data_IF_384737544099
#
_entry.id   IF_384737544099
#
_cell.length_a   1.000
_cell.length_b   1.000
_cell.length_c   1.000
_cell.angle_alpha   90.00
_cell.angle_beta   90.00
_cell.angle_gamma   90.00
#
_symmetry.space_group_name_H-M   'P 1'
#
loop_
_entity.id
_entity.type
_entity.pdbx_description
1 polymer ?
#
# COMPACT_ATOMS: atom_id res chain seq x y z
N UNK A 1 -9.97 19.78 6.90
CA UNK A 1 -10.46 18.60 5.77
C UNK A 1 -9.06 18.81 4.88
N UNK A 2 -8.75 18.05 3.99
CA UNK A 2 -7.31 17.78 3.80
C UNK A 2 -6.74 18.57 2.17
N UNK A 3 -8.00 19.08 1.66
CA UNK A 3 -7.71 19.65 0.48
C UNK A 3 -8.09 18.33 -0.86
N UNK A 4 -7.52 16.92 -0.11
CA UNK A 4 -7.67 16.00 -1.63
C UNK A 4 -8.51 16.47 -2.53
N UNK A 5 -10.11 16.50 -2.57
CA UNK A 5 -10.99 16.50 -3.26
C UNK A 5 -10.37 17.53 -4.41
N UNK A 6 -10.53 18.56 -3.88
CA UNK A 6 -9.94 19.86 -4.95
C UNK A 6 -8.19 19.18 -5.66
N UNK A 7 -8.12 19.03 -4.94
CA UNK A 7 -6.75 17.84 -5.70
C UNK A 7 -6.86 17.36 -6.50
N UNK A 8 -7.83 16.18 -6.49
CA UNK A 8 -7.86 15.05 -7.26
C UNK A 8 -8.71 16.14 -8.99
N UNK A 9 -9.72 16.77 -8.59
CA UNK A 9 -10.46 17.95 -9.22
C UNK A 9 -9.57 18.36 -10.47
N UNK A 10 -8.41 18.95 -9.96
CA UNK A 10 -7.68 19.82 -10.74
C UNK A 10 -6.49 18.67 -10.84
N UNK A 11 -6.30 17.53 -10.94
CA UNK A 11 -5.08 16.52 -11.47
C UNK A 11 -5.18 16.49 -12.81
N UNK A 12 -4.03 16.61 -13.82
CA UNK A 12 -3.94 16.45 -14.85
C UNK A 12 -3.08 15.21 -15.33
N UNK A 13 -3.15 13.95 -14.41
CA UNK A 13 -2.26 12.97 -13.93
C UNK A 13 -3.13 11.88 -14.05
N UNK A 14 -3.37 11.16 -15.46
CA UNK A 14 -4.31 10.19 -15.77
C UNK A 14 -3.56 8.71 -14.59
N UNK A 15 -4.62 7.66 -14.64
CA UNK A 15 -4.22 6.62 -13.98
C UNK A 15 -3.30 5.69 -14.19
N UNK A 16 -2.78 5.56 -15.65
CA UNK A 16 -1.70 4.88 -16.36
C UNK A 16 -0.63 6.03 -16.00
N UNK A 17 -0.63 7.12 -15.97
CA UNK A 17 0.27 8.26 -15.54
C UNK A 17 0.96 7.87 -14.25
N UNK A 18 0.09 7.79 -13.14
CA UNK A 18 0.41 7.85 -12.08
C UNK A 18 0.91 6.62 -11.77
N UNK A 19 0.02 5.02 -12.72
CA UNK A 19 1.38 3.63 -12.30
C UNK A 19 2.44 3.96 -12.70
N UNK A 20 2.71 4.48 -13.78
CA UNK A 20 4.31 4.29 -14.72
C UNK A 20 5.46 5.70 -13.72
N UNK A 21 5.21 6.38 -13.35
CA UNK A 21 5.36 7.34 -12.11
C UNK A 21 6.29 6.40 -11.22
N UNK A 22 5.46 5.90 -10.97
CA UNK A 22 4.81 4.92 -9.35
C UNK A 22 6.22 3.79 -9.18
N UNK A 23 5.85 2.92 -10.77
CA UNK A 23 6.15 2.02 -11.44
C UNK A 23 8.06 1.71 -11.62
N UNK A 24 8.65 3.20 -11.93
CA UNK A 24 9.76 3.70 -12.26
C UNK A 24 10.36 4.58 -10.91
N UNK A 25 9.91 4.67 -9.92
CA UNK A 25 10.32 4.56 -8.89
C UNK A 25 10.49 3.47 -7.96
N UNK A 26 9.56 2.30 -8.01
CA UNK A 26 10.03 1.59 -7.68
C UNK A 26 11.34 0.62 -7.98
N UNK A 27 11.52 0.35 -9.43
CA UNK A 27 12.32 -0.27 -10.24
C UNK A 27 13.86 0.78 -10.33
N UNK A 28 13.71 1.62 -9.86
CA UNK A 28 15.11 2.84 -8.86
C UNK A 28 15.32 2.61 -7.67
N UNK A 29 14.60 1.65 -7.30
CA UNK A 29 14.86 1.73 -5.61
C UNK A 29 15.10 0.12 -5.13
N UNK A 30 14.01 -1.00 -5.79
CA UNK A 30 13.94 -2.14 -4.78
C UNK A 30 13.92 -3.27 -6.26
N UNK A 31 14.54 -4.22 -5.88
CA UNK A 31 14.84 -5.43 -7.43
C UNK A 31 12.95 -5.99 -6.75
N UNK A 32 12.59 -6.33 -8.70
CA UNK A 32 11.45 -6.69 -8.57
C UNK A 32 11.09 -7.86 -7.86
N UNK A 33 9.74 -8.03 -7.41
CA UNK A 33 9.44 -9.44 -6.59
C UNK A 33 10.06 -9.64 -5.19
N UNK A 34 10.57 -9.23 -4.68
CA UNK A 34 11.59 -8.59 -3.41
C UNK A 34 10.97 -8.22 -2.41
N UNK A 35 10.49 -7.10 -2.30
CA UNK A 35 10.09 -6.19 -1.17
C UNK A 35 8.11 -6.58 -1.06
N UNK A 36 8.11 -6.63 0.00
CA UNK A 36 6.30 -6.96 -0.10
C UNK A 36 5.59 -5.72 0.47
N UNK A 37 4.34 -5.29 0.05
CA UNK A 37 3.86 -4.32 0.23
C UNK A 37 3.59 -3.82 1.65
N UNK A 38 4.14 -2.56 2.32
CA UNK A 38 3.82 -2.42 3.91
C UNK A 38 2.88 -0.98 4.30
N UNK A 39 2.55 -1.22 5.24
CA UNK A 39 1.45 -0.18 5.45
C UNK A 39 0.44 -0.60 6.99
N UNK A 40 -0.51 0.57 6.90
CA UNK A 40 -1.63 -0.01 8.05
C UNK A 40 -2.64 -0.40 7.48
N UNK A 41 -3.57 -1.66 7.94
CA UNK A 41 -4.50 -2.04 6.70
C UNK A 41 -4.16 -2.14 5.50
N UNK A 42 -3.45 -2.49 4.66
CA UNK A 42 -2.51 -2.45 3.86
C UNK A 42 -2.97 -3.49 2.30
N UNK A 43 -3.72 -4.47 3.40
CA UNK A 43 -4.36 -5.62 1.92
C UNK A 43 -5.14 -5.44 1.56
N UNK A 44 -6.51 -3.78 2.12
CA UNK A 44 -7.13 -2.86 1.19
C UNK A 44 -6.62 -2.42 0.24
N UNK A 45 -5.33 -1.85 0.49
CA UNK A 45 -4.63 -0.82 -0.77
C UNK A 45 -4.30 -1.70 -1.71
N UNK A 46 -3.71 -3.11 -1.47
CA UNK A 46 -3.15 -4.37 -2.65
C UNK A 46 -4.29 -4.41 -3.22
N UNK A 47 -5.82 -4.80 -3.13
CA UNK A 47 -6.88 -5.02 -3.77
C UNK A 47 -7.44 -3.78 -4.78
N UNK A 48 -7.16 -2.87 -4.36
CA UNK A 48 -6.85 -1.52 -5.58
C UNK A 48 -5.71 -1.55 -6.54
N UNK A 49 -4.87 -1.59 -6.05
CA UNK A 49 -3.79 -1.95 -7.05
C UNK A 49 -3.69 -3.21 -7.73
N UNK A 50 -3.67 -4.64 -7.45
CA UNK A 50 -4.02 -5.24 -8.22
C UNK A 50 -5.13 -5.38 -9.68
N UNK A 51 -6.31 -4.09 -9.00
CA UNK A 51 -7.47 -3.90 -10.03
C UNK A 51 -6.91 -2.88 -10.82
N UNK A 52 -6.40 -2.07 -10.08
CA UNK A 52 -6.27 -0.11 -11.24
C UNK A 52 -4.58 -0.31 -11.59
N UNK A 53 -3.91 -0.54 -10.97
CA UNK A 53 -2.12 -0.67 -11.01
C UNK A 53 -1.15 -2.25 -11.02
N UNK A 54 -2.31 -2.93 -12.19
CA UNK A 54 -1.05 -4.21 -11.91
C UNK A 54 -0.23 -4.28 -12.20
N UNK A 55 0.67 -3.62 -12.71
CA UNK A 55 2.07 -3.36 -12.96
C UNK A 55 2.65 -3.48 -11.41
N UNK A 56 2.37 -2.21 -10.64
CA UNK A 56 2.88 -2.47 -9.24
C UNK A 56 2.91 -3.82 -8.55
N UNK A 57 1.50 -4.33 -8.81
CA UNK A 57 1.05 -5.72 -7.73
C UNK A 57 1.91 -6.77 -7.94
N UNK A 58 2.33 -7.08 -9.61
CA UNK A 58 3.06 -7.48 -9.79
C UNK A 58 4.55 -7.49 -9.80
N UNK A 59 5.06 -6.04 -9.62
CA UNK A 59 6.31 -5.64 -9.73
C UNK A 59 7.10 -5.86 -7.75
N UNK A 60 6.03 -5.54 -6.62
CA UNK A 60 5.94 -6.52 -5.32
C UNK A 60 5.37 -7.61 -5.60
N UNK A 61 6.74 -7.88 -4.09
CA UNK A 61 6.39 -9.43 -3.63
C UNK A 61 4.86 -9.91 -2.99
N UNK A 62 4.49 -11.04 -3.27
CA UNK A 62 2.79 -11.15 -3.22
C UNK A 62 2.41 -11.22 -1.21
N UNK A 63 3.37 -10.72 -0.20
CA UNK A 63 3.50 -11.20 0.88
C UNK A 63 3.47 -9.50 0.99
N UNK A 64 2.71 -8.90 2.29
CA UNK A 64 2.34 -8.28 3.31
C UNK A 64 2.89 -7.69 4.24
N UNK A 65 3.47 -6.68 4.75
CA UNK A 65 3.83 -6.72 6.19
C UNK A 65 2.84 -5.34 6.81
N UNK A 66 1.77 -6.27 7.50
CA UNK A 66 0.43 -5.37 7.77
C UNK A 66 0.51 -4.64 9.08
N UNK A 67 0.95 -3.45 9.67
CA UNK A 67 0.94 -3.33 11.07
C UNK A 67 -0.24 -3.23 11.28
N UNK A 68 -1.47 -3.30 11.12
CA UNK A 68 -2.31 -3.34 12.04
C UNK A 68 -2.28 -4.70 12.58
N UNK A 69 -1.82 -5.86 11.89
CA UNK A 69 -1.68 -7.09 12.50
C UNK A 69 -0.72 -6.92 13.78
N UNK A 70 0.15 -6.10 14.10
CA UNK A 70 0.97 -6.27 15.13
C UNK A 70 0.33 -5.24 16.24
N UNK A 71 -0.43 -4.05 15.56
CA UNK A 71 -1.12 -3.16 16.86
C UNK A 71 -2.44 -4.22 17.47
N UNK A 72 -2.96 -5.15 16.20
CA UNK A 72 -4.44 -5.89 17.48
C UNK A 72 -3.38 -6.93 18.29
N UNK A 73 -2.48 -7.52 17.60
CA UNK A 73 -1.90 -8.67 18.15
C UNK A 73 -1.16 -7.88 20.01
N UNK A 74 -0.97 -7.13 19.97
CA UNK A 74 -0.43 -6.27 21.32
C UNK A 74 -1.57 -5.85 21.89
N UNK A 75 -2.56 -5.49 21.32
CA UNK A 75 -4.11 -5.05 22.43
C UNK A 75 -4.50 -6.31 22.89
N UNK A 76 -4.53 -8.00 22.08
CA UNK A 76 -4.80 -8.76 22.88
C UNK A 76 -3.94 -9.28 23.64
N UNK A 77 -2.51 -8.99 23.67
CA UNK A 77 -1.60 -9.55 24.83
C UNK A 77 -1.87 -8.53 26.20
N UNK A 78 -2.25 -7.20 25.69
CA UNK A 78 -2.58 -6.45 27.13
C UNK A 78 -3.70 -6.78 27.74
N UNK A 79 -4.73 -7.34 27.02
CA UNK A 79 -6.44 -7.56 28.00
C UNK A 79 -5.63 -8.89 28.22
N UNK A 80 -5.15 -9.70 28.07
CA UNK A 80 -5.23 -11.12 28.99
C UNK A 80 -4.26 -11.57 30.10
N UNK A 81 -3.45 -10.12 30.11
CA UNK A 81 -2.67 -9.71 31.41
C UNK A 81 -3.13 -9.05 32.66
N UNK A 82 -4.49 -8.69 32.07
CA UNK A 82 -5.18 -7.66 33.17
C UNK A 82 -6.44 -8.47 33.57
N UNK A 83 -6.33 -9.65 33.68
CA UNK A 83 -6.91 -10.85 33.91
C UNK A 83 -6.21 -11.70 34.74
#
# INVERSE_FOLDING_TARGET
MTGLIEDCRSSKITLEEAQQKTLQYLENHVPKGMCPLAGNSVYMDRIFLRKYMPLIDDYLHYRIIDVSTIKELARYKNQLVTL
#
